data_IF_396324061365
#
_entry.id   IF_396324061365
#
_cell.length_a   1.000
_cell.length_b   1.000
_cell.length_c   1.000
_cell.angle_alpha   90.00
_cell.angle_beta   90.00
_cell.angle_gamma   90.00
#
_symmetry.space_group_name_H-M   'P 1'
#
loop_
_entity.id
_entity.type
_entity.pdbx_description
1 polymer ?
#
# COMPACT_ATOMS: atom_id res chain seq x y z
N UNK A 1 -24.59 -23.00 33.49
CA UNK A 1 -24.46 -23.52 32.05
C UNK A 1 -25.81 -23.38 31.18
N UNK A 2 -26.05 -22.43 30.08
CA UNK A 2 -26.52 -22.94 28.94
C UNK A 2 -26.15 -22.31 27.71
N UNK A 3 -25.81 -22.82 26.54
CA UNK A 3 -25.14 -22.72 25.59
C UNK A 3 -26.24 -22.09 24.48
N UNK A 4 -26.22 -20.62 23.83
CA UNK A 4 -26.72 -20.53 22.90
C UNK A 4 -26.17 -20.16 21.35
N UNK A 5 -26.45 -21.50 21.15
CA UNK A 5 -25.83 -21.86 19.62
C UNK A 5 -26.36 -20.45 18.32
N UNK A 6 -25.82 -19.60 18.38
CA UNK A 6 -25.86 -18.67 17.12
C UNK A 6 -25.81 -19.29 15.75
N UNK A 7 -26.92 -19.87 15.52
CA UNK A 7 -26.89 -20.27 14.00
C UNK A 7 -26.09 -19.66 13.04
N UNK A 8 -25.24 -19.75 12.67
CA UNK A 8 -24.69 -18.63 10.89
C UNK A 8 -25.79 -19.53 10.36
N UNK A 9 -26.13 -18.24 9.51
CA UNK A 9 -27.13 -18.68 8.30
C UNK A 9 -26.05 -18.33 6.99
N UNK A 10 -25.98 -19.44 6.26
CA UNK A 10 -25.22 -19.13 5.22
C UNK A 10 -25.86 -18.59 4.32
N UNK A 11 -25.20 -17.31 3.73
CA UNK A 11 -25.30 -16.83 2.65
C UNK A 11 -25.44 -17.69 1.00
N UNK A 12 -27.15 -17.43 0.60
CA UNK A 12 -27.10 -17.84 -0.72
C UNK A 12 -27.13 -16.99 -1.86
N UNK A 13 -26.48 -16.61 -2.69
CA UNK A 13 -26.16 -15.77 -3.70
C UNK A 13 -27.40 -15.48 -4.52
N UNK A 14 -28.26 -14.80 -4.80
CA UNK A 14 -29.41 -14.82 -6.02
C UNK A 14 -29.19 -14.70 -7.06
N UNK A 15 -29.69 -14.79 -8.12
CA UNK A 15 -29.52 -14.75 -9.62
C UNK A 15 -29.10 -13.06 -9.50
N UNK A 16 -30.01 -11.80 -9.25
CA UNK A 16 -29.52 -10.77 -9.12
C UNK A 16 -28.52 -10.06 -8.51
N UNK A 17 -27.86 -11.01 -7.31
CA UNK A 17 -26.45 -11.05 -6.87
C UNK A 17 -25.18 -11.39 -7.91
N UNK A 18 -25.64 -12.25 -8.27
CA UNK A 18 -24.54 -13.05 -9.16
C UNK A 18 -24.73 -12.06 -10.75
N UNK A 19 -25.63 -11.38 -11.05
CA UNK A 19 -25.64 -10.79 -12.47
C UNK A 19 -25.48 -8.93 -12.21
N UNK A 20 -25.26 -8.71 -10.52
CA UNK A 20 -24.87 -7.09 -9.98
C UNK A 20 -23.50 -7.35 -10.37
N UNK A 21 -22.81 -8.65 -9.38
CA UNK A 21 -21.24 -8.39 -9.44
C UNK A 21 -20.85 -9.06 -10.63
N UNK A 22 -21.73 -9.54 -11.22
CA UNK A 22 -21.15 -9.78 -12.90
C UNK A 22 -20.94 -8.41 -13.88
N UNK A 23 -21.57 -7.71 -13.35
CA UNK A 23 -21.31 -6.19 -14.16
C UNK A 23 -20.20 -5.25 -13.76
N UNK A 24 -19.85 -5.43 -12.31
CA UNK A 24 -19.26 -4.98 -11.52
C UNK A 24 -17.74 -5.46 -11.73
N UNK A 25 -17.93 -6.56 -12.28
CA UNK A 25 -16.66 -7.02 -13.37
C UNK A 25 -15.77 -6.86 -14.28
N UNK A 26 -17.32 -6.77 -14.49
CA UNK A 26 -17.35 -5.88 -16.50
C UNK A 26 -16.71 -4.99 -16.45
N UNK A 27 -17.33 -3.96 -15.10
CA UNK A 27 -17.21 -2.51 -15.41
C UNK A 27 -15.56 -2.01 -14.75
N UNK A 28 -14.70 -3.15 -13.75
CA UNK A 28 -13.52 -2.60 -13.39
C UNK A 28 -12.68 -3.01 -14.87
N UNK A 29 -12.66 -4.58 -15.45
CA UNK A 29 -11.89 -5.30 -16.51
C UNK A 29 -11.94 -4.50 -17.64
N UNK A 30 -13.46 -3.21 -17.59
CA UNK A 30 -13.23 -2.31 -19.35
C UNK A 30 -12.95 -0.81 -18.58
N UNK A 31 -12.87 -0.46 -17.37
CA UNK A 31 -11.76 0.56 -16.59
C UNK A 31 -10.52 0.29 -15.96
N UNK A 32 -9.92 -1.04 -16.28
CA UNK A 32 -8.47 -1.08 -16.74
C UNK A 32 -8.05 -1.26 -17.77
N UNK A 33 -8.82 -1.48 -18.72
CA UNK A 33 -8.45 -1.44 -20.63
C UNK A 33 -8.58 -0.04 -20.43
N UNK A 34 -9.52 0.70 -20.43
CA UNK A 34 -9.50 2.07 -21.16
C UNK A 34 -8.37 3.08 -20.58
N UNK A 35 -7.93 3.17 -18.85
CA UNK A 35 -6.83 3.71 -18.75
C UNK A 35 -5.66 2.72 -18.73
N UNK A 36 -5.53 2.10 -19.73
CA UNK A 36 -4.05 1.12 -19.86
C UNK A 36 -3.43 0.85 -19.01
N UNK A 37 -4.06 0.33 -17.87
CA UNK A 37 -3.54 0.07 -16.18
C UNK A 37 -2.87 -1.67 -16.15
N UNK A 38 -3.26 -2.15 -17.79
CA UNK A 38 -3.21 -3.75 -17.75
C UNK A 38 -1.61 -4.15 -17.69
N UNK A 39 -0.65 -3.08 -18.71
CA UNK A 39 0.88 -3.39 -19.13
C UNK A 39 1.37 -2.42 -17.56
N UNK A 40 1.07 -1.68 -16.57
CA UNK A 40 0.99 -0.73 -15.79
C UNK A 40 1.26 -2.17 -14.51
N UNK A 41 -0.05 -2.84 -14.25
CA UNK A 41 0.24 -3.49 -12.88
C UNK A 41 1.03 -4.46 -13.44
N UNK A 42 1.17 -5.35 -14.90
CA UNK A 42 1.77 -6.70 -14.37
C UNK A 42 3.03 -6.25 -14.18
N UNK A 43 4.03 -5.18 -14.77
CA UNK A 43 5.28 -4.90 -14.85
C UNK A 43 5.20 -4.63 -12.87
N UNK A 44 4.25 -3.80 -11.98
CA UNK A 44 4.21 -3.31 -10.65
C UNK A 44 4.88 -4.42 -9.81
N UNK A 45 3.38 -5.50 -10.79
CA UNK A 45 3.14 -6.85 -9.53
C UNK A 45 4.59 -7.55 -9.86
N UNK A 46 5.05 -7.81 -11.15
CA UNK A 46 6.29 -8.57 -11.15
C UNK A 46 7.65 -7.92 -10.63
N UNK A 47 7.67 -6.87 -10.25
CA UNK A 47 8.60 -5.90 -9.81
C UNK A 47 8.21 -6.14 -8.22
N UNK A 48 6.67 -6.04 -7.87
CA UNK A 48 6.48 -6.39 -6.24
C UNK A 48 6.90 -7.46 -6.30
N UNK A 49 6.58 -8.69 -6.98
CA UNK A 49 6.91 -10.08 -6.46
C UNK A 49 8.08 -11.03 -6.22
N UNK A 50 9.14 -10.18 -6.67
CA UNK A 50 10.32 -10.84 -5.98
C UNK A 50 10.43 -10.93 -4.59
N UNK A 51 10.80 -12.27 -4.50
CA UNK A 51 10.67 -13.17 -3.10
C UNK A 51 11.07 -12.45 -1.63
N UNK A 52 10.46 -11.95 -0.70
CA UNK A 52 9.87 -10.97 0.49
C UNK A 52 11.24 -11.46 1.65
N UNK A 53 12.71 -11.29 0.79
CA UNK A 53 13.63 -11.76 1.23
C UNK A 53 14.84 -10.41 0.72
N UNK A 54 14.39 -9.36 -0.17
CA UNK A 54 15.17 -8.17 -0.31
C UNK A 54 15.02 -6.98 0.19
N UNK A 55 15.80 -6.79 0.82
CA UNK A 55 15.64 -5.36 2.17
C UNK A 55 15.49 -3.92 0.81
N UNK A 56 16.32 -3.93 -0.22
CA UNK A 56 16.23 -2.84 -1.09
C UNK A 56 14.35 -2.81 -1.80
N UNK A 57 13.56 -3.60 -1.75
CA UNK A 57 12.51 -4.21 -2.89
C UNK A 57 11.44 -3.81 -0.92
N UNK A 58 11.40 -3.76 -0.41
CA UNK A 58 10.95 -3.23 0.86
C UNK A 58 11.50 -1.97 1.53
N UNK A 59 12.19 -1.37 1.18
CA UNK A 59 12.40 -0.35 1.36
C UNK A 59 11.61 0.57 0.03
N UNK A 60 11.81 -0.05 -0.89
CA UNK A 60 10.81 0.96 -2.04
C UNK A 60 9.60 0.87 -1.49
N UNK A 61 8.84 -0.31 -1.05
CA UNK A 61 7.39 -0.59 -0.57
C UNK A 61 7.09 0.59 0.41
N UNK A 62 8.07 0.68 1.13
CA UNK A 62 7.91 1.47 2.14
C UNK A 62 7.84 3.00 1.73
N UNK A 63 8.25 3.52 0.64
CA UNK A 63 7.90 4.85 0.19
C UNK A 63 7.33 4.84 -0.36
N UNK A 64 6.70 3.92 -0.91
CA UNK A 64 5.46 3.77 -2.02
C UNK A 64 4.21 4.03 -1.13
N UNK A 65 4.03 2.96 0.08
CA UNK A 65 3.22 3.33 1.16
C UNK A 65 3.18 4.33 1.80
N UNK A 66 4.22 4.85 1.70
CA UNK A 66 4.47 6.97 2.11
C UNK A 66 3.66 7.84 1.58
N UNK A 67 4.25 7.09 -0.07
CA UNK A 67 3.28 8.08 -1.05
C UNK A 67 2.01 8.00 -1.12
N UNK A 68 1.36 6.88 -1.10
CA UNK A 68 0.39 6.59 -1.00
C UNK A 68 -0.83 6.51 0.32
N UNK A 69 -0.42 6.68 1.57
CA UNK A 69 -0.91 7.63 2.82
C UNK A 69 -0.80 8.63 2.61
N UNK A 70 -0.03 9.34 2.48
CA UNK A 70 0.33 11.08 1.68
C UNK A 70 -0.94 11.42 1.15
N UNK A 71 -0.92 10.77 -0.11
CA UNK A 71 -1.82 11.03 -1.20
C UNK A 71 -3.96 11.39 -0.37
N UNK A 72 -3.56 10.18 0.76
CA UNK A 72 -5.08 10.25 1.43
C UNK A 72 -5.19 11.25 2.22
N UNK A 73 -4.24 11.47 3.08
CA UNK A 73 -4.51 12.38 3.98
C UNK A 73 -3.93 13.91 3.89
N UNK A 74 -3.27 14.12 3.20
CA UNK A 74 -2.22 15.46 2.78
C UNK A 74 -2.42 16.34 1.27
N UNK A 75 -2.11 15.14 0.54
CA UNK A 75 -2.17 15.20 -1.01
C UNK A 75 -1.47 14.38 -1.64
N UNK A 76 -1.73 14.22 -3.03
CA UNK A 76 -0.83 13.52 -4.25
C UNK A 76 0.69 14.50 -4.18
N UNK A 77 1.42 13.75 -4.64
CA UNK A 77 2.95 13.88 -5.15
C UNK A 77 2.33 14.76 -6.63
N UNK A 78 2.71 16.31 -6.62
CA UNK A 78 2.69 16.94 -7.70
C UNK A 78 3.25 16.37 -9.57
N UNK A 79 2.68 16.48 -10.24
CA UNK A 79 3.46 16.97 -11.93
C UNK A 79 4.77 17.47 -11.64
N UNK A 80 5.79 16.75 -12.03
CA UNK A 80 7.37 17.76 -12.27
C UNK A 80 7.75 17.88 -11.09
N UNK A 81 6.89 17.25 -9.64
CA UNK A 81 7.43 17.38 -8.55
C UNK A 81 8.42 16.06 -8.27
N UNK A 82 10.09 16.41 -8.00
CA UNK A 82 10.40 15.31 -7.88
C UNK A 82 10.35 14.53 -5.89
N UNK A 83 10.86 13.16 -6.01
CA UNK A 83 10.31 12.35 -5.00
C UNK A 83 10.99 13.78 -3.56
N UNK A 84 12.02 13.84 -3.24
CA UNK A 84 12.74 14.82 -2.63
C UNK A 84 11.98 15.97 -2.46
N UNK A 85 11.73 16.96 -3.11
CA UNK A 85 10.85 17.93 -3.21
C UNK A 85 9.33 17.29 -2.32
N UNK A 86 8.88 16.43 -2.77
CA UNK A 86 7.78 15.73 -2.18
C UNK A 86 7.92 15.56 -0.64
N UNK A 87 8.77 14.56 -0.36
CA UNK A 87 9.44 14.43 0.80
C UNK A 87 9.45 15.91 1.94
N UNK A 88 10.43 16.72 1.31
CA UNK A 88 10.22 17.84 2.35
C UNK A 88 9.52 18.93 2.22
N UNK A 89 8.47 18.47 1.72
CA UNK A 89 6.55 18.71 2.16
C UNK A 89 6.26 17.97 3.17
N UNK A 90 6.09 17.39 2.81
CA UNK A 90 5.77 15.87 3.84
C UNK A 90 6.08 16.24 5.55
N UNK A 91 7.72 16.28 5.27
CA UNK A 91 8.51 16.51 6.49
C UNK A 91 8.30 17.78 7.15
N UNK A 92 8.03 18.78 6.41
CA UNK A 92 7.51 20.06 7.09
C UNK A 92 5.84 20.35 7.78
N UNK A 93 5.48 19.14 7.54
CA UNK A 93 3.89 18.52 8.04
C UNK A 93 3.91 17.88 9.17
N UNK A 94 2.60 17.16 9.39
CA UNK A 94 2.79 16.08 10.47
C UNK A 94 3.14 14.95 10.55
N UNK A 95 4.06 14.46 8.97
CA UNK A 95 4.75 13.38 8.89
C UNK A 95 6.49 13.33 9.55
N UNK A 96 6.96 14.50 9.88
CA UNK A 96 8.05 14.95 10.38
C UNK A 96 9.64 14.10 9.82
N UNK A 97 10.51 14.16 10.50
CA UNK A 97 11.78 13.23 10.10
C UNK A 97 11.71 11.52 9.33
N UNK A 98 10.25 10.83 9.74
CA UNK A 98 9.75 9.32 9.62
C UNK A 98 9.91 9.42 8.36
N UNK A 99 9.23 10.58 7.54
CA UNK A 99 9.20 10.72 6.27
C UNK A 99 10.75 10.76 5.38
N UNK A 100 11.39 11.57 5.85
CA UNK A 100 13.20 11.95 5.22
C UNK A 100 13.82 10.19 5.82
N UNK A 101 13.35 9.31 6.73
CA UNK A 101 14.22 8.16 7.10
C UNK A 101 13.77 7.25 5.76
N UNK A 102 12.58 7.39 5.62
CA UNK A 102 12.00 6.23 4.82
C UNK A 102 12.48 6.35 3.25
N UNK A 103 12.68 8.27 2.70
CA UNK A 103 12.55 8.30 1.25
C UNK A 103 14.28 8.04 1.52
N UNK A 104 15.43 8.49 2.17
CA UNK A 104 16.42 7.87 2.08
C UNK A 104 16.59 6.43 2.17
N UNK A 105 16.47 5.61 2.87
CA UNK A 105 16.28 4.06 2.24
C UNK A 105 15.48 3.90 0.98
N UNK A 106 14.81 4.45 0.42
CA UNK A 106 14.45 3.94 -0.69
C UNK A 106 15.30 5.04 -1.67
N UNK A 107 16.20 5.53 -1.81
CA UNK A 107 17.04 6.39 -2.48
C UNK A 107 18.23 5.57 -2.53
N UNK A 108 18.42 5.03 -1.18
CA UNK A 108 19.89 3.94 -1.36
C UNK A 108 19.42 2.79 -1.80
N UNK A 109 18.27 2.27 -1.91
CA UNK A 109 18.02 0.79 -2.55
C UNK A 109 17.61 1.26 -3.95
N UNK A 110 17.42 1.86 -4.24
CA UNK A 110 16.74 2.32 -5.56
C UNK A 110 18.13 3.34 -6.50
N UNK A 111 19.09 4.23 -6.06
CA UNK A 111 19.89 4.42 -6.34
C UNK A 111 21.59 4.28 -6.21
N UNK A 112 21.64 3.66 -4.80
CA UNK A 112 22.25 3.65 -3.81
C UNK A 112 23.15 2.07 -4.05
N UNK A 113 23.53 1.62 -3.19
CA UNK A 113 24.26 0.27 -3.22
C UNK A 113 23.37 -0.79 -2.38
N UNK A 114 22.33 -0.27 -2.32
CA UNK A 114 21.24 -1.14 -1.81
C UNK A 114 21.41 -0.63 0.15
N UNK A 115 20.29 -1.34 0.98
CA UNK A 115 20.14 -1.23 2.04
C UNK A 115 20.04 -2.51 2.61
N UNK A 116 20.28 -2.57 3.96
CA UNK A 116 20.20 -3.89 5.01
C UNK A 116 19.25 -4.45 5.57
N UNK A 117 18.58 -5.56 6.05
CA UNK A 117 17.23 -5.74 6.44
C UNK A 117 16.83 -4.71 7.77
N UNK A 118 17.79 -4.11 8.62
CA UNK A 118 17.57 -3.55 9.83
C UNK A 118 17.60 -2.02 9.22
N UNK A 119 17.81 -1.75 8.18
CA UNK A 119 17.65 -0.28 7.39
C UNK A 119 16.07 -0.39 7.01
N UNK A 120 15.81 -1.62 5.89
CA UNK A 120 14.45 -1.68 5.43
C UNK A 120 13.03 -1.65 6.50
N UNK A 121 13.76 -2.33 7.44
CA UNK A 121 12.70 -2.97 8.52
C UNK A 121 12.36 -1.37 9.23
N UNK A 122 13.71 -0.69 9.64
CA UNK A 122 13.30 0.85 10.55
C UNK A 122 12.65 2.23 9.33
N UNK A 123 12.50 1.48 7.91
CA UNK A 123 11.64 2.03 6.83
C UNK A 123 10.11 1.85 7.02
N UNK A 124 10.16 0.46 6.69
CA UNK A 124 8.80 0.06 7.11
C UNK A 124 8.06 0.13 8.62
N UNK A 125 8.32 0.14 9.84
CA UNK A 125 8.32 0.63 11.03
C UNK A 125 7.70 2.09 10.80
N UNK A 126 8.88 2.82 10.27
CA UNK A 126 8.06 4.61 10.26
C UNK A 126 6.89 4.84 9.12
N UNK A 127 6.67 3.55 8.42
CA UNK A 127 5.56 4.22 7.96
C UNK A 127 4.69 4.08 8.33
N UNK A 128 4.31 2.61 9.20
CA UNK A 128 3.30 2.22 10.22
C UNK A 128 3.12 2.62 11.17
N UNK A 129 4.11 3.17 11.34
CA UNK A 129 4.37 4.69 12.89
C UNK A 129 3.07 5.64 11.89
N UNK A 130 3.43 6.02 11.16
CA UNK A 130 2.82 7.44 10.41
C UNK A 130 1.47 6.64 9.87
N UNK A 131 1.00 5.68 9.35
CA UNK A 131 -0.35 5.47 9.60
C UNK A 131 -1.03 5.17 10.80
N UNK A 132 -0.79 4.50 11.92
CA UNK A 132 -1.35 4.46 13.24
C UNK A 132 -1.68 5.81 13.82
N UNK A 133 -0.82 7.08 13.13
CA UNK A 133 -1.17 8.19 14.06
C UNK A 133 -2.00 9.06 12.90
N UNK A 134 -1.95 8.77 12.03
CA UNK A 134 -3.34 9.80 10.78
C UNK A 134 -4.34 9.07 9.83
N UNK A 135 -4.02 7.28 10.14
CA UNK A 135 -5.27 7.08 9.12
C UNK A 135 -5.00 5.63 9.69
N UNK A 136 -5.98 5.32 10.90
CA UNK A 136 -5.93 3.96 11.87
C UNK A 136 -6.77 3.24 10.87
N UNK A 137 -7.79 4.01 10.08
CA UNK A 137 -8.42 2.70 9.46
C UNK A 137 -8.15 1.77 8.60
N UNK A 138 -6.89 2.81 7.92
CA UNK A 138 -5.98 1.75 6.84
C UNK A 138 -5.35 0.53 7.10
N UNK A 139 -5.03 0.63 8.50
CA UNK A 139 -4.45 -0.75 9.57
C UNK A 139 -4.99 -1.87 9.26
N UNK A 140 -6.81 -1.61 9.20
CA UNK A 140 -7.36 -2.76 9.18
C UNK A 140 -7.95 -3.36 8.19
N UNK A 141 -7.58 -2.58 6.89
CA UNK A 141 -7.39 -3.00 5.47
C UNK A 141 -6.22 -3.83 5.36
N UNK A 142 -5.03 -3.30 5.69
CA UNK A 142 -3.63 -4.09 5.06
C UNK A 142 -3.34 -5.45 6.15
N UNK A 143 -4.15 -5.61 7.09
CA UNK A 143 -3.90 -7.06 7.96
C UNK A 143 -4.80 -8.17 7.34
N UNK A 144 -5.13 -8.26 6.05
CA UNK A 144 -5.80 -9.09 5.37
C UNK A 144 -4.66 -10.35 4.49
N UNK A 145 -3.66 -10.79 5.06
CA UNK A 145 -2.43 -11.17 4.62
C UNK A 145 -1.62 -11.81 4.91
N UNK A 146 -1.62 -12.80 6.32
CA UNK A 146 -1.10 -13.87 6.79
C UNK A 146 -2.11 -15.24 6.94
N UNK A 147 -1.47 -16.11 6.40
CA UNK A 147 -2.18 -17.01 6.27
C UNK A 147 -0.78 -17.66 7.76
N UNK A 148 -1.83 -18.21 8.72
CA UNK A 148 -0.74 -19.04 10.05
C UNK A 148 -0.96 -20.46 9.13
#
# INVERSE_FOLDING_TARGET
MRCGRRRRRGWTPTREDVAVGAAAAVGIVAGARRFGLTRRIRRAVWLLHQSSADPDTDAERAFRRLEYLASIVYRSRRPGETPRQYVEALSRDRFGERAHAVAEAHERARYGGGVDEAEARRAVEAVDDLIRQHAPVLRRLGGAGKPT
#
